data_IF_154616127953
#
_entry.id   IF_154616127953
#
_cell.length_a   1.000
_cell.length_b   1.000
_cell.length_c   1.000
_cell.angle_alpha   90.00
_cell.angle_beta   90.00
_cell.angle_gamma   90.00
#
_symmetry.space_group_name_H-M   'P 1'
#
loop_
_entity.id
_entity.type
_entity.pdbx_description
1 polymer ?
#
# COMPACT_ATOMS: atom_id res chain seq x y z
N UNK A 1 14.84 22.92 -29.05
CA UNK A 1 14.80 21.58 -28.58
C UNK A 1 14.31 21.88 -27.21
N UNK A 2 13.12 21.47 -26.38
CA UNK A 2 12.40 21.89 -25.84
C UNK A 2 13.29 21.71 -24.21
N UNK A 3 13.94 22.60 -23.19
CA UNK A 3 14.54 22.24 -21.83
C UNK A 3 13.97 22.20 -20.67
N UNK A 4 14.29 21.24 -20.48
CA UNK A 4 13.78 20.50 -18.98
C UNK A 4 14.47 21.28 -18.03
N UNK A 5 13.51 21.36 -17.09
CA UNK A 5 14.80 21.84 -15.73
C UNK A 5 14.21 21.04 -14.74
N UNK A 6 15.28 21.01 -13.76
CA UNK A 6 14.90 20.40 -12.18
C UNK A 6 15.79 20.97 -11.84
N UNK A 7 15.59 21.18 -10.04
CA UNK A 7 16.55 21.59 -9.12
C UNK A 7 16.91 20.56 -8.06
N UNK A 8 17.18 19.20 -8.64
CA UNK A 8 16.98 17.82 -7.37
C UNK A 8 18.38 17.11 -8.40
N UNK A 9 18.61 16.83 -9.36
CA UNK A 9 19.60 16.65 -10.21
C UNK A 9 20.42 17.72 -11.26
N UNK A 10 21.70 17.35 -11.14
CA UNK A 10 22.43 18.06 -12.21
C UNK A 10 23.24 16.87 -12.80
N UNK A 11 23.70 16.71 -13.22
CA UNK A 11 24.58 15.85 -14.32
C UNK A 11 25.55 16.61 -15.59
N UNK A 12 27.01 16.16 -15.45
CA UNK A 12 28.20 16.89 -16.56
C UNK A 12 29.37 16.80 -15.87
N UNK A 13 30.32 17.01 -17.10
CA UNK A 13 31.80 17.44 -16.86
C UNK A 13 32.17 15.96 -15.52
N UNK A 14 31.10 14.36 -15.62
CA UNK A 14 31.45 12.84 -14.81
C UNK A 14 31.19 13.48 -13.90
N UNK A 15 30.55 14.63 -13.65
CA UNK A 15 29.66 14.55 -11.79
C UNK A 15 28.46 14.23 -11.80
N UNK A 16 27.97 13.74 -11.08
CA UNK A 16 25.99 13.67 -10.67
C UNK A 16 25.77 14.13 -9.39
N UNK A 17 25.15 15.07 -9.11
CA UNK A 17 24.88 15.66 -7.72
C UNK A 17 22.99 15.27 -7.85
N UNK A 18 22.86 15.02 -6.53
CA UNK A 18 21.41 14.59 -5.98
C UNK A 18 21.41 15.91 -5.14
N UNK A 19 20.33 16.47 -5.39
CA UNK A 19 20.20 17.93 -4.49
C UNK A 19 20.73 18.54 -3.74
N UNK A 20 22.07 19.14 -4.59
CA UNK A 20 23.63 19.48 -4.41
C UNK A 20 24.80 18.93 -4.08
N UNK A 21 24.65 18.00 -3.64
CA UNK A 21 25.31 16.80 -2.77
C UNK A 21 26.34 15.80 -4.21
N UNK A 22 27.11 15.67 -3.95
CA UNK A 22 27.90 15.20 -5.62
C UNK A 22 27.59 13.15 -5.12
N UNK A 23 26.91 12.49 -5.68
CA UNK A 23 26.55 10.97 -5.60
C UNK A 23 27.56 10.31 -4.98
N UNK A 24 29.17 10.37 -5.32
CA UNK A 24 30.29 9.45 -4.70
C UNK A 24 30.07 10.03 -2.68
N UNK A 25 29.96 11.24 -2.09
CA UNK A 25 29.39 11.88 -1.20
C UNK A 25 28.52 11.16 -0.41
N UNK A 26 27.80 10.45 -1.28
CA UNK A 26 26.46 9.62 -0.57
C UNK A 26 26.52 8.27 -0.94
N UNK A 27 27.12 7.91 -1.82
CA UNK A 27 27.61 6.19 -1.59
C UNK A 27 28.44 5.82 -0.96
N UNK A 28 28.10 5.11 -0.25
CA UNK A 28 28.61 4.24 1.13
C UNK A 28 28.36 4.58 2.20
N UNK A 29 28.20 6.18 2.44
CA UNK A 29 27.23 6.49 3.80
C UNK A 29 26.22 6.74 3.98
N UNK A 30 24.79 6.50 3.15
CA UNK A 30 23.86 6.50 3.01
C UNK A 30 23.36 5.40 2.96
N UNK A 31 22.26 4.99 3.49
CA UNK A 31 21.27 3.74 3.28
C UNK A 31 20.49 4.13 2.26
N UNK A 32 19.90 2.91 1.87
CA UNK A 32 18.52 3.02 0.55
C UNK A 32 17.75 3.87 1.28
N UNK A 33 17.30 3.79 2.77
CA UNK A 33 15.82 4.33 3.18
C UNK A 33 16.16 6.11 3.17
N UNK A 34 17.54 6.06 3.96
CA UNK A 34 17.92 7.66 4.23
C UNK A 34 18.13 8.23 2.71
N UNK A 35 18.74 7.78 1.90
CA UNK A 35 18.78 8.19 0.50
C UNK A 35 17.22 8.72 -0.32
N UNK A 36 16.45 7.71 0.04
CA UNK A 36 15.29 7.84 -0.17
C UNK A 36 14.30 9.02 0.18
N UNK A 37 14.26 9.13 2.03
CA UNK A 37 14.12 10.28 2.35
C UNK A 37 14.61 11.38 2.20
N UNK A 38 15.90 11.66 1.53
CA UNK A 38 16.88 12.96 1.42
C UNK A 38 16.38 13.39 0.24
N UNK A 39 15.98 12.69 -0.88
CA UNK A 39 15.75 12.73 -2.39
C UNK A 39 13.86 13.19 -2.15
N UNK A 40 13.07 12.77 -1.54
CA UNK A 40 12.30 12.99 -1.46
C UNK A 40 11.87 14.60 0.06
N UNK A 41 12.57 14.39 0.93
CA UNK A 41 11.91 15.70 1.06
C UNK A 41 13.07 16.70 1.79
N UNK A 42 14.19 16.65 0.67
CA UNK A 42 15.22 17.38 0.84
C UNK A 42 15.64 17.89 2.39
N UNK A 43 15.75 16.78 3.30
CA UNK A 43 16.55 16.66 4.72
C UNK A 43 16.58 15.47 4.68
N UNK A 44 18.06 15.08 5.57
CA UNK A 44 17.93 13.47 6.09
C UNK A 44 17.18 13.80 7.28
N UNK A 45 16.51 12.10 7.44
CA UNK A 45 15.76 11.59 8.21
C UNK A 45 16.70 11.70 9.89
N UNK A 46 15.70 12.07 10.44
CA UNK A 46 16.76 11.58 11.69
C UNK A 46 16.37 10.29 11.97
N UNK A 47 17.46 9.62 13.36
CA UNK A 47 17.52 8.17 13.38
C UNK A 47 16.25 7.54 13.67
N UNK A 48 15.32 8.17 14.45
CA UNK A 48 13.71 6.77 14.39
C UNK A 48 13.14 7.03 13.18
N UNK A 49 12.66 8.35 12.28
CA UNK A 49 12.55 8.41 11.00
C UNK A 49 12.74 7.37 10.26
N UNK A 50 14.13 7.20 9.84
CA UNK A 50 14.75 6.36 9.33
C UNK A 50 14.88 4.61 9.55
N UNK A 51 14.52 4.50 11.20
CA UNK A 51 14.38 3.21 11.36
C UNK A 51 13.23 2.75 11.30
N UNK A 52 11.93 3.42 11.20
CA UNK A 52 10.32 3.37 11.22
C UNK A 52 10.02 3.26 9.77
N UNK A 53 11.02 4.24 9.12
CA UNK A 53 10.63 3.84 7.61
C UNK A 53 10.72 2.92 7.10
N UNK A 54 12.12 2.41 7.31
CA UNK A 54 12.96 0.60 6.95
C UNK A 54 11.96 -0.12 7.42
N UNK A 55 11.72 -0.32 8.88
CA UNK A 55 10.92 -1.29 9.13
C UNK A 55 9.37 -1.21 8.51
N UNK A 56 8.53 -0.21 8.33
CA UNK A 56 7.15 -0.03 7.46
C UNK A 56 7.79 -0.60 6.07
N UNK A 57 8.70 -0.43 5.72
CA UNK A 57 9.35 -1.55 4.23
C UNK A 57 9.46 -2.72 4.21
N UNK A 58 10.08 -3.11 5.63
CA UNK A 58 9.96 -4.48 5.66
C UNK A 58 9.22 -5.01 5.79
N UNK A 59 8.16 -4.69 6.81
CA UNK A 59 6.63 -5.08 6.93
C UNK A 59 5.93 -5.87 5.78
N UNK A 60 5.99 -5.00 4.85
CA UNK A 60 5.63 -5.13 3.09
C UNK A 60 6.34 -6.00 2.25
N UNK A 61 7.46 -6.59 2.66
CA UNK A 61 8.01 -7.64 1.51
C UNK A 61 7.53 -9.11 1.60
N UNK A 62 6.63 -9.48 2.67
CA UNK A 62 5.77 -10.12 2.07
C UNK A 62 4.53 -10.19 2.99
N UNK A 63 3.34 -10.92 1.95
CA UNK A 63 2.01 -10.83 2.19
C UNK A 63 1.54 -12.42 2.04
N UNK A 64 2.22 -13.21 1.25
CA UNK A 64 1.24 -14.29 0.49
C UNK A 64 0.97 -14.50 -0.72
N UNK A 65 -0.13 -14.65 -1.36
CA UNK A 65 0.08 -14.87 -2.54
C UNK A 65 -1.01 -14.57 -3.04
N UNK A 66 -2.44 -14.33 -2.13
CA UNK A 66 -3.81 -13.87 -2.32
C UNK A 66 -4.47 -12.84 -2.83
N UNK A 67 -3.39 -11.90 -3.15
CA UNK A 67 -3.28 -10.27 -3.14
C UNK A 67 -3.90 -10.42 -5.32
N UNK A 68 -4.76 -9.22 -4.67
CA UNK A 68 -4.55 -9.23 -6.57
C UNK A 68 -3.53 -8.48 -7.27
N UNK A 69 -2.86 -7.89 -6.71
CA UNK A 69 -1.47 -7.52 -7.76
C UNK A 69 -0.29 -8.54 -7.38
N UNK A 70 -0.48 -9.22 -6.36
CA UNK A 70 0.40 -10.87 -6.40
C UNK A 70 0.04 -11.69 -7.92
N UNK A 71 -1.42 -12.03 -7.75
CA UNK A 71 -1.58 -12.63 -9.15
C UNK A 71 -1.23 -12.01 -10.23
N UNK A 72 -1.63 -10.52 -10.67
CA UNK A 72 -0.95 -10.01 -11.82
C UNK A 72 0.27 -10.55 -12.25
N UNK A 73 1.42 -10.36 -11.22
CA UNK A 73 2.47 -10.48 -11.22
C UNK A 73 2.81 -12.17 -11.47
N UNK A 74 2.21 -13.01 -10.69
CA UNK A 74 2.44 -14.31 -10.91
C UNK A 74 2.11 -14.65 -12.67
N UNK A 75 1.16 -14.68 -13.00
CA UNK A 75 0.22 -14.71 -14.65
C UNK A 75 1.41 -13.97 -15.66
N UNK A 76 1.93 -12.81 -15.20
CA UNK A 76 3.09 -12.42 -16.12
C UNK A 76 4.10 -13.38 -16.21
N UNK A 77 4.53 -13.76 -14.79
CA UNK A 77 5.72 -14.52 -14.75
C UNK A 77 4.98 -16.14 -15.46
N UNK A 78 4.26 -16.80 -15.32
CA UNK A 78 3.75 -18.05 -15.71
C UNK A 78 4.44 -18.07 -17.38
N UNK A 79 3.79 -17.14 -17.57
CA UNK A 79 4.14 -17.33 -19.84
C UNK A 79 5.09 -16.73 -19.63
N UNK A 80 6.15 -16.75 -18.78
CA UNK A 80 8.09 -16.41 -19.18
C UNK A 80 8.50 -15.20 -19.79
N UNK A 81 7.64 -14.02 -19.15
CA UNK A 81 7.64 -12.89 -19.41
C UNK A 81 9.03 -12.45 -18.58
N UNK A 82 9.53 -10.83 -19.06
CA UNK A 82 10.63 -11.07 -18.40
C UNK A 82 9.82 -10.48 -17.01
N UNK A 83 10.97 -10.25 -15.82
CA UNK A 83 10.42 -9.75 -14.72
C UNK A 83 9.84 -8.33 -14.30
N UNK A 84 10.20 -7.26 -15.51
CA UNK A 84 9.62 -6.01 -15.59
C UNK A 84 7.88 -6.39 -16.09
N UNK A 85 7.84 -7.63 -17.03
CA UNK A 85 6.25 -7.50 -16.57
C UNK A 85 5.70 -7.96 -15.56
N UNK A 86 6.35 -8.85 -15.01
CA UNK A 86 5.73 -9.27 -13.95
C UNK A 86 5.52 -8.39 -12.80
N UNK A 87 6.65 -6.70 -12.18
CA UNK A 87 6.40 -6.16 -11.74
C UNK A 87 5.28 -4.75 -12.56
N UNK A 88 5.21 -4.79 -13.78
CA UNK A 88 4.03 -3.85 -14.14
C UNK A 88 2.55 -4.75 -13.68
N UNK A 89 2.67 -6.09 -14.05
CA UNK A 89 1.44 -6.58 -13.33
C UNK A 89 1.03 -6.22 -11.76
N UNK A 90 1.79 -6.84 -11.01
CA UNK A 90 2.11 -6.02 -9.80
C UNK A 90 1.24 -4.68 -9.67
N UNK A 91 2.04 -3.52 -10.30
CA UNK A 91 1.88 -2.21 -10.61
C UNK A 91 0.42 -2.01 -10.49
N UNK A 92 -0.22 -2.55 -11.71
CA UNK A 92 -1.00 -2.71 -12.07
C UNK A 92 -2.46 -3.04 -11.22
N UNK A 93 -2.24 -4.43 -10.26
CA UNK A 93 -3.13 -4.55 -9.76
C UNK A 93 -3.07 -4.15 -8.25
N UNK A 94 -2.26 -3.33 -8.13
CA UNK A 94 -1.73 -2.31 -6.83
C UNK A 94 -2.39 -1.19 -6.54
N UNK A 95 -2.50 -0.49 -7.67
CA UNK A 95 -3.03 0.89 -7.69
C UNK A 95 -4.59 0.80 -7.26
N UNK A 96 -4.96 -0.31 -7.50
CA UNK A 96 -6.68 -0.44 -7.14
C UNK A 96 -7.43 0.09 -5.93
N UNK A 97 -8.49 0.61 -5.78
CA UNK A 97 -8.75 1.57 -4.65
C UNK A 97 -9.16 0.16 -3.52
N UNK A 98 -9.87 -0.84 -3.48
CA UNK A 98 -9.49 -1.81 -2.89
C UNK A 98 -8.42 -2.61 -2.64
N UNK A 99 -7.25 -1.77 -2.87
CA UNK A 99 -5.87 -2.63 -2.51
C UNK A 99 -5.29 -1.50 -1.49
N UNK A 100 -4.17 -1.35 -2.80
CA UNK A 100 -3.03 -0.03 -2.18
C UNK A 100 -3.66 1.46 -2.37
N UNK A 101 -4.00 1.37 -3.33
CA UNK A 101 -4.83 2.40 -3.33
C UNK A 101 -6.03 3.30 -2.01
N UNK A 102 -6.01 2.14 -1.21
CA UNK A 102 -6.50 2.68 0.52
C UNK A 102 -5.37 3.25 1.03
N UNK A 103 -4.35 3.02 0.96
CA UNK A 103 -3.35 4.19 1.71
C UNK A 103 -3.28 5.66 1.49
N UNK A 104 -3.13 5.92 0.01
CA UNK A 104 -3.40 7.30 -0.41
C UNK A 104 -4.93 8.11 0.02
N UNK A 105 -6.02 7.42 0.11
CA UNK A 105 -7.34 7.84 0.63
C UNK A 105 -7.07 7.92 2.10
N UNK A 106 -6.62 7.18 3.27
CA UNK A 106 -6.15 7.35 4.01
C UNK A 106 -5.11 8.40 4.31
N UNK A 107 -4.38 8.32 4.19
CA UNK A 107 -3.60 9.76 4.21
C UNK A 107 -4.47 11.16 3.79
N UNK A 108 -4.90 11.27 2.98
CA UNK A 108 -5.90 11.89 2.41
C UNK A 108 -7.34 12.35 3.66
N UNK A 109 -7.63 10.96 3.78
CA UNK A 109 -8.52 11.71 5.45
C UNK A 109 -8.47 11.92 6.56
N UNK A 110 -6.94 11.65 6.48
CA UNK A 110 -5.98 12.17 7.93
C UNK A 110 -5.65 13.63 7.87
N UNK A 111 -5.48 14.31 6.72
CA UNK A 111 -5.45 15.17 6.23
C UNK A 111 -6.86 16.40 6.13
N UNK A 112 -7.69 16.17 5.90
CA UNK A 112 -8.54 16.06 6.09
C UNK A 112 -9.41 16.48 7.07
N UNK A 113 -9.01 15.61 8.01
CA UNK A 113 -9.43 15.75 9.58
C UNK A 113 -8.85 16.55 10.43
N UNK A 114 -7.83 16.50 10.17
CA UNK A 114 -6.82 17.61 10.80
C UNK A 114 -7.06 19.25 10.71
N UNK A 115 -7.72 19.12 9.16
CA UNK A 115 -7.87 20.98 8.68
C UNK A 115 -9.27 21.28 9.41
N UNK A 116 -10.25 19.95 9.07
CA UNK A 116 -11.51 20.44 9.64
C UNK A 116 -11.41 20.80 11.44
N UNK A 117 -10.55 20.03 12.03
CA UNK A 117 -9.87 20.34 13.26
C UNK A 117 -11.03 19.78 14.05
N UNK A 118 -11.67 18.01 13.84
CA UNK A 118 -12.98 17.28 14.22
C UNK A 118 -11.94 16.08 15.21
N UNK A 119 -13.20 16.13 16.17
CA UNK A 119 -12.44 14.83 16.77
C UNK A 119 -12.84 13.30 16.35
N UNK A 120 -11.64 12.51 16.50
CA UNK A 120 -11.65 11.21 15.68
C UNK A 120 -13.33 10.36 15.92
N UNK A 121 -14.10 10.91 16.95
CA UNK A 121 -15.34 10.12 17.14
C UNK A 121 -16.18 10.88 16.40
N UNK A 122 -15.96 11.97 16.18
CA UNK A 122 -17.07 13.01 15.23
C UNK A 122 -17.04 12.61 13.60
N UNK A 123 -15.28 12.46 13.43
CA UNK A 123 -15.25 11.75 11.90
C UNK A 123 -15.47 10.19 11.59
N UNK A 124 -15.28 9.41 12.94
CA UNK A 124 -15.87 7.88 12.39
C UNK A 124 -17.01 7.86 12.38
N UNK A 125 -18.40 9.04 13.40
CA UNK A 125 -19.67 8.71 13.51
C UNK A 125 -20.18 9.48 11.99
N UNK A 126 -19.59 10.74 11.39
CA UNK A 126 -20.25 10.94 10.36
C UNK A 126 -20.21 10.10 9.45
N UNK A 127 -18.92 9.60 9.21
CA UNK A 127 -18.69 8.73 7.80
C UNK A 127 -19.83 7.04 8.20
N UNK A 128 -19.89 7.14 9.22
CA UNK A 128 -20.98 5.81 9.15
C UNK A 128 -22.42 5.75 9.07
N UNK A 129 -22.75 7.36 9.40
CA UNK A 129 -23.95 7.46 8.76
C UNK A 129 -24.22 7.80 7.84
N UNK A 130 -23.34 8.53 6.73
CA UNK A 130 -23.15 8.32 6.09
C UNK A 130 -22.99 7.03 5.09
N UNK A 131 -22.66 6.06 5.54
CA UNK A 131 -22.37 5.06 4.83
C UNK A 131 -21.03 4.84 4.01
N UNK A 132 -20.13 5.80 4.69
CA UNK A 132 -19.07 5.78 3.72
C UNK A 132 -17.82 4.75 4.66
N UNK A 133 -17.00 4.45 3.32
CA UNK A 133 -15.95 3.56 4.28
C UNK A 133 -14.73 4.45 4.79
N UNK A 134 -14.26 4.42 5.70
CA UNK A 134 -13.12 4.84 6.63
C UNK A 134 -11.57 3.71 5.74
N UNK A 135 -11.05 4.55 5.45
CA UNK A 135 -9.72 3.74 4.63
C UNK A 135 -8.67 3.99 5.69
N UNK A 136 -7.41 2.63 5.91
CA UNK A 136 -7.10 1.97 6.62
C UNK A 136 -7.49 1.02 7.98
N UNK A 137 -8.74 0.62 8.00
CA UNK A 137 -9.07 0.42 9.15
C UNK A 137 -10.09 -1.21 8.23
N UNK A 138 -9.98 -2.12 9.21
CA UNK A 138 -10.58 -3.41 8.21
C UNK A 138 -9.78 -4.28 7.99
N UNK A 139 -9.33 -5.38 7.82
CA UNK A 139 -8.79 -6.83 6.80
C UNK A 139 -9.84 -7.54 6.55
N UNK A 140 -9.46 -8.22 5.40
CA UNK A 140 -10.02 -9.51 5.27
C UNK A 140 -9.83 -10.63 5.98
N UNK A 141 -8.83 -11.00 6.52
CA UNK A 141 -8.21 -12.01 7.43
C UNK A 141 -8.59 -11.54 8.62
N UNK A 142 -8.69 -10.29 9.27
CA UNK A 142 -8.29 -9.71 10.82
C UNK A 142 -9.46 -9.45 11.30
N UNK A 143 -10.60 -9.92 11.54
CA UNK A 143 -11.86 -8.98 11.76
C UNK A 143 -11.61 -9.50 13.84
N UNK A 144 -12.64 -8.46 14.37
CA UNK A 144 -12.86 -8.99 15.78
C UNK A 144 -14.44 -8.58 16.33
N UNK A 145 -14.94 -8.99 16.92
CA UNK A 145 -16.28 -9.12 17.83
C UNK A 145 -16.04 -7.05 18.14
N UNK A 146 -17.35 -6.49 17.81
CA UNK A 146 -17.57 -5.29 18.17
C UNK A 146 -17.84 -5.43 20.00
N UNK A 147 -17.01 -3.99 20.38
CA UNK A 147 -17.13 -4.11 22.06
C UNK A 147 -16.04 -3.53 21.99
N UNK A 148 -15.59 -3.14 23.76
CA UNK A 148 -14.67 -2.50 24.20
C UNK A 148 -12.90 -3.19 24.01
N UNK A 149 -12.31 -2.93 23.68
CA UNK A 149 -11.14 -3.60 23.06
C UNK A 149 -10.97 -4.02 24.56
N UNK A 150 -10.37 -5.33 24.59
CA UNK A 150 -9.89 -6.30 26.44
C UNK A 150 -8.60 -4.90 27.04
N UNK A 151 -7.89 -4.73 26.44
CA UNK A 151 -6.99 -3.78 26.50
C UNK A 151 -6.93 -2.88 25.39
N UNK A 152 -6.12 -1.36 26.00
CA UNK A 152 -5.52 -0.85 25.08
C UNK A 152 -4.28 -1.56 23.44
N UNK A 153 -4.26 -2.36 24.03
CA UNK A 153 -3.24 -3.18 22.96
C UNK A 153 -3.96 -3.94 21.97
N UNK A 154 -5.05 -4.52 22.66
CA UNK A 154 -5.82 -5.94 21.72
C UNK A 154 -6.31 -5.87 20.60
N UNK A 155 -6.54 -4.54 20.24
CA UNK A 155 -7.12 -3.64 19.16
C UNK A 155 -6.25 -4.03 17.81
N UNK A 156 -4.88 -3.98 18.22
CA UNK A 156 -3.80 -4.30 17.51
C UNK A 156 -3.25 -5.43 17.47
N UNK A 157 -3.44 -6.34 17.72
CA UNK A 157 -3.41 -7.44 18.02
C UNK A 157 -3.75 -8.63 16.75
N UNK A 158 -4.39 -8.29 15.91
CA UNK A 158 -4.82 -9.32 14.44
C UNK A 158 -3.76 -9.07 13.40
N UNK A 159 -3.45 -8.09 13.10
CA UNK A 159 -2.01 -7.80 12.16
C UNK A 159 -0.85 -8.05 12.24
N UNK A 160 -0.07 -8.80 12.64
CA UNK A 160 1.45 -9.25 13.14
C UNK A 160 2.27 -7.64 12.65
N UNK A 161 2.09 -7.28 11.33
CA UNK A 161 2.41 -5.95 11.10
C UNK A 161 2.00 -4.67 11.95
N UNK A 162 0.80 -4.44 11.68
CA UNK A 162 0.69 -3.39 12.63
C UNK A 162 0.82 -3.68 13.81
N UNK A 163 0.94 -4.94 15.04
CA UNK A 163 1.11 -4.58 16.11
C UNK A 163 2.74 -4.50 16.12
N UNK A 164 3.78 -4.80 14.93
CA UNK A 164 5.22 -4.77 15.24
C UNK A 164 5.19 -3.07 14.83
N UNK A 165 4.74 -2.66 14.11
CA UNK A 165 5.10 -1.02 13.69
C UNK A 165 4.55 -0.21 15.03
N UNK A 166 3.40 -0.51 15.12
CA UNK A 166 2.95 0.19 16.62
C UNK A 166 3.65 0.04 17.98
N UNK A 167 3.99 -0.95 17.96
CA UNK A 167 5.16 -1.46 19.14
C UNK A 167 6.91 -0.74 18.98
N UNK A 168 7.26 -0.43 17.98
CA UNK A 168 8.07 -0.06 17.41
C UNK A 168 8.06 1.86 17.83
N UNK A 169 6.76 2.22 17.13
CA UNK A 169 6.59 3.51 17.35
C UNK A 169 6.43 3.97 18.80
N UNK A 170 6.03 3.30 19.43
CA UNK A 170 5.86 3.38 21.18
C UNK A 170 7.40 3.05 21.89
N UNK A 171 8.51 2.00 21.26
CA UNK A 171 9.79 2.40 21.49
C UNK A 171 10.53 3.26 21.20
N UNK A 172 10.41 3.98 20.18
CA UNK A 172 11.12 5.05 19.27
C UNK A 172 10.08 6.54 20.23
N UNK A 173 9.45 6.45 21.02
CA UNK A 173 8.75 7.55 21.53
C UNK A 173 7.88 8.29 20.17
N UNK A 174 7.48 7.35 19.17
CA UNK A 174 7.17 8.56 18.17
C UNK A 174 5.94 9.47 18.61
N UNK A 175 5.96 10.80 18.82
CA UNK A 175 5.12 11.54 18.86
C UNK A 175 4.32 12.72 17.57
N UNK A 176 4.12 11.54 16.29
CA UNK A 176 3.66 12.34 15.46
C UNK A 176 1.91 12.36 15.83
N UNK A 177 1.45 13.47 15.02
CA UNK A 177 -0.41 13.94 15.46
C UNK A 177 -1.33 12.85 14.33
N UNK A 178 -0.65 12.38 13.50
CA UNK A 178 -1.45 11.67 12.35
C UNK A 178 -0.75 10.07 12.98
N UNK A 179 -0.41 9.51 13.49
CA UNK A 179 -0.36 7.96 14.49
C UNK A 179 -1.25 8.62 15.02
N UNK A 180 -1.12 9.51 15.83
CA UNK A 180 -2.32 9.38 17.28
C UNK A 180 -3.37 9.50 16.73
N UNK A 181 -3.62 10.23 15.58
CA UNK A 181 -5.24 10.15 15.40
C UNK A 181 -5.86 8.74 14.34
N UNK A 182 -4.78 7.82 14.29
CA UNK A 182 -5.01 6.51 13.48
C UNK A 182 -5.37 6.38 14.84
N UNK A 183 -4.58 5.69 15.54
CA UNK A 183 -4.94 5.23 16.78
C UNK A 183 -6.50 5.95 17.28
N UNK A 184 -6.75 6.92 17.58
CA UNK A 184 -8.64 7.53 17.91
C UNK A 184 -9.35 7.03 17.29
N UNK A 185 -9.14 7.11 16.02
CA UNK A 185 -10.04 6.72 15.02
C UNK A 185 -10.45 5.23 15.41
N UNK A 186 -9.02 4.35 15.35
CA UNK A 186 -9.21 3.04 15.51
C UNK A 186 -9.88 2.56 16.29
N UNK A 187 -10.02 3.39 17.82
CA UNK A 187 -10.94 2.94 18.88
C UNK A 187 -12.02 2.92 18.87
N UNK A 188 -12.54 4.11 18.12
CA UNK A 188 -14.01 4.74 18.12
C UNK A 188 -14.30 4.15 16.53
N UNK A 189 -13.68 3.25 16.19
CA UNK A 189 -14.70 2.66 15.07
C UNK A 189 -14.55 0.84 15.70
N UNK A 190 -13.01 0.76 16.34
CA UNK A 190 -13.24 -0.22 17.11
C UNK A 190 -14.78 -0.79 17.77
N UNK A 191 -14.57 0.48 19.04
CA UNK A 191 -15.94 0.04 19.67
C UNK A 191 -17.21 0.12 18.86
N UNK A 192 -17.38 0.53 17.95
CA UNK A 192 -18.89 1.16 17.27
C UNK A 192 -19.14 -0.66 16.06
N UNK A 193 -17.78 -1.43 15.71
CA UNK A 193 -18.11 -1.79 14.34
C UNK A 193 -17.06 -3.50 14.65
N UNK A 194 -16.48 -3.01 15.74
CA UNK A 194 -15.43 -4.02 15.68
C UNK A 194 -13.98 -4.68 14.53
N UNK A 195 -13.84 -2.89 14.02
CA UNK A 195 -12.96 -2.70 12.42
C UNK A 195 -11.25 -2.84 13.51
N UNK A 196 -10.91 -3.49 13.43
CA UNK A 196 -9.11 -2.88 13.25
C UNK A 196 -8.40 -2.37 12.91
N UNK A 197 -7.42 -1.69 13.59
CA UNK A 197 -6.63 -0.91 12.51
C UNK A 197 -5.66 -2.14 11.23
N UNK A 198 -5.36 -1.25 10.02
CA UNK A 198 -4.70 -2.28 9.09
C UNK A 198 -3.32 -1.61 8.60
N UNK A 199 -2.60 -2.30 8.41
CA UNK A 199 -1.07 -1.65 7.69
C UNK A 199 -1.61 -0.18 6.71
N UNK A 200 -2.15 -0.03 6.06
CA UNK A 200 -2.49 1.33 5.34
C UNK A 200 -2.76 2.44 6.40
N UNK A 201 -3.66 1.90 7.81
CA UNK A 201 -3.95 3.16 8.23
C UNK A 201 -2.76 3.40 9.11
N UNK A 202 -1.60 2.46 9.86
CA UNK A 202 -0.41 2.73 10.34
C UNK A 202 0.55 3.71 9.79
N UNK A 203 0.14 2.92 8.12
CA UNK A 203 1.51 3.84 7.02
C UNK A 203 0.61 5.39 6.62
N UNK A 204 0.01 5.32 6.58
CA UNK A 204 -0.80 6.54 6.69
C UNK A 204 -0.53 7.80 7.16
N UNK A 205 -0.72 7.24 8.67
CA UNK A 205 -0.28 8.22 10.24
C UNK A 205 1.52 8.60 9.88
N UNK A 206 2.28 6.95 10.02
CA UNK A 206 3.45 7.65 9.77
C UNK A 206 4.13 7.85 8.85
N UNK A 207 3.73 8.17 7.56
CA UNK A 207 4.49 8.68 6.48
C UNK A 207 3.41 10.13 6.09
N UNK A 208 2.46 10.23 6.41
CA UNK A 208 2.09 11.88 7.07
C UNK A 208 3.41 12.63 7.59
N UNK A 209 3.29 11.83 9.23
CA UNK A 209 4.25 12.54 10.35
C UNK A 209 5.56 12.69 9.61
N UNK A 210 6.16 11.64 8.90
CA UNK A 210 7.26 12.11 8.08
C UNK A 210 7.20 12.81 6.66
N UNK A 211 6.25 13.45 6.83
CA UNK A 211 6.21 14.83 5.66
C UNK A 211 6.08 14.52 4.73
N UNK A 212 5.58 13.18 4.46
CA UNK A 212 5.16 12.46 2.84
C UNK A 212 4.19 12.79 2.45
N UNK A 213 3.94 12.92 0.97
CA UNK A 213 2.25 13.51 0.53
C UNK A 213 2.23 12.32 -0.08
N UNK A 214 0.22 12.24 0.32
CA UNK A 214 -0.84 11.17 -0.70
C UNK A 214 -0.23 10.84 -1.79
N UNK A 215 0.24 11.82 -2.97
CA UNK A 215 0.52 11.15 -4.16
C UNK A 215 1.60 10.19 -4.32
N UNK A 216 2.51 10.34 -3.58
CA UNK A 216 3.49 9.40 -3.43
C UNK A 216 3.47 8.06 -2.72
N UNK A 217 2.32 7.96 -2.33
CA UNK A 217 1.97 6.91 -1.14
C UNK A 217 2.37 5.36 -1.81
N UNK A 218 1.82 4.88 -3.09
CA UNK A 218 2.38 4.15 -3.76
C UNK A 218 3.82 3.69 -3.92
N UNK A 219 4.55 4.41 -4.07
CA UNK A 219 6.58 4.25 -4.36
C UNK A 219 6.53 3.50 -2.69
N UNK A 220 5.78 3.68 -1.82
CA UNK A 220 6.20 3.13 -0.59
C UNK A 220 6.30 1.41 -0.79
N UNK A 221 4.93 1.33 -1.08
CA UNK A 221 4.71 0.34 -1.81
C UNK A 221 4.77 -0.62 -2.96
N UNK A 222 5.49 -0.03 -3.62
CA UNK A 222 6.12 -1.04 -4.46
C UNK A 222 7.35 -1.20 -4.44
N UNK A 223 8.21 0.03 -3.36
CA UNK A 223 9.56 -0.16 -2.83
C UNK A 223 9.49 -1.67 -1.95
N UNK A 224 8.50 -1.32 -0.98
CA UNK A 224 8.62 -2.69 0.00
C UNK A 224 7.97 -3.91 -0.60
N UNK A 225 7.26 -4.03 -1.86
CA UNK A 225 6.94 -5.97 -2.03
C UNK A 225 7.68 -6.11 -3.58
N UNK A 226 8.63 -4.95 -4.24
CA UNK A 226 9.36 -5.91 -5.05
C UNK A 226 9.88 -7.16 -4.59
N UNK A 227 10.69 -6.97 -3.58
CA UNK A 227 11.50 -8.44 -3.38
C UNK A 227 11.02 -9.88 -3.51
N UNK A 228 9.51 -9.50 -2.78
CA UNK A 228 8.44 -10.46 -3.04
C UNK A 228 8.12 -10.62 -4.24
N UNK A 229 7.83 -9.94 -5.34
CA UNK A 229 7.03 -10.07 -6.47
C UNK A 229 8.70 -10.47 -7.20
N UNK A 230 10.41 -10.48 -6.43
CA UNK A 230 11.18 -11.09 -7.44
C UNK A 230 11.40 -12.65 -7.48
N UNK A 231 11.19 -12.49 -6.07
CA UNK A 231 11.36 -14.38 -5.61
C UNK A 231 9.75 -14.92 -6.09
N UNK A 232 8.72 -14.09 -5.97
CA UNK A 232 7.62 -15.54 -6.79
C UNK A 232 7.74 -15.66 -8.49
N UNK A 233 8.73 -14.48 -9.03
CA UNK A 233 8.57 -14.75 -10.31
C UNK A 233 10.15 -15.59 -10.92
N UNK A 234 10.21 -15.76 -10.20
CA UNK A 234 11.40 -16.73 -10.30
C UNK A 234 10.95 -18.25 -9.94
N UNK A 235 10.31 -18.09 -8.62
CA UNK A 235 9.33 -19.25 -8.71
C UNK A 235 9.06 -19.64 -9.19
N UNK A 236 7.70 -19.32 -9.99
CA UNK A 236 6.95 -19.71 -11.22
C UNK A 236 7.61 -19.61 -12.31
N UNK A 237 8.92 -19.56 -12.71
CA UNK A 237 9.47 -19.78 -13.82
C UNK A 237 10.30 -21.00 -13.67
N UNK A 238 10.64 -21.20 -12.31
CA UNK A 238 11.22 -22.46 -11.99
C UNK A 238 10.78 -23.39 -11.99
N UNK A 239 9.68 -23.35 -10.68
CA UNK A 239 8.72 -24.69 -10.20
C UNK A 239 7.60 -24.94 -11.17
N UNK A 240 7.19 -23.97 -11.91
CA UNK A 240 6.21 -24.64 -12.59
C UNK A 240 6.21 -24.60 -13.78
N UNK A 241 7.60 -25.29 -14.62
CA UNK A 241 7.81 -25.25 -16.35
C UNK A 241 6.73 -25.69 -17.05
N UNK A 242 6.59 -24.85 -18.10
CA UNK A 242 5.88 -25.27 -19.42
C UNK A 242 4.24 -25.39 -18.97
N UNK A 243 3.55 -24.47 -18.49
CA UNK A 243 2.03 -24.43 -18.08
C UNK A 243 2.12 -22.96 -17.62
N UNK A 244 1.16 -22.35 -17.85
CA UNK A 244 0.57 -20.60 -17.51
C UNK A 244 -0.38 -20.85 -16.52
N UNK A 245 -0.48 -19.72 -15.58
CA UNK A 245 -1.22 -19.99 -14.34
C UNK A 245 -2.50 -19.49 -14.58
N UNK A 246 -3.63 -19.98 -14.82
CA UNK A 246 -4.92 -19.40 -15.20
C UNK A 246 -5.97 -19.47 -13.96
N UNK A 247 -6.24 -18.61 -13.43
CA UNK A 247 -7.51 -18.88 -13.04
C UNK A 247 -8.80 -19.71 -13.23
N UNK A 248 -9.07 -20.05 -12.40
CA UNK A 248 -10.43 -20.93 -11.92
C UNK A 248 -11.96 -20.23 -12.71
N UNK A 249 -11.96 -21.00 -13.82
CA UNK A 249 -13.63 -20.12 -14.17
C UNK A 249 -14.17 -21.02 -13.72
N UNK A 250 -15.24 -20.78 -13.19
CA UNK A 250 -16.96 -21.19 -13.14
C UNK A 250 -17.90 -20.49 -14.30
N UNK A 251 -18.19 -21.05 -15.47
CA UNK A 251 -19.74 -21.20 -16.32
C UNK A 251 -20.64 -20.44 -15.12
N UNK A 252 -21.48 -19.25 -15.52
CA UNK A 252 -21.97 -18.82 -15.26
C UNK A 252 -23.41 -18.83 -15.63
N UNK A 253 -24.81 -20.25 -15.10
CA UNK A 253 -25.07 -20.95 -15.74
C UNK A 253 -26.16 -19.72 -16.95
N UNK A 254 -26.67 -18.31 -16.01
CA UNK A 254 -26.74 -17.39 -16.69
C UNK A 254 -26.00 -16.78 -18.03
N UNK A 255 -24.70 -16.98 -18.59
CA UNK A 255 -24.29 -16.55 -19.51
C UNK A 255 -24.40 -17.40 -21.29
N UNK A 256 -24.49 -18.63 -20.90
CA UNK A 256 -25.14 -19.48 -21.95
C UNK A 256 -26.42 -19.25 -22.37
N UNK A 257 -27.38 -18.73 -21.44
CA UNK A 257 -28.65 -18.38 -22.01
C UNK A 257 -28.60 -17.33 -22.63
N UNK A 258 -27.72 -16.25 -22.54
CA UNK A 258 -27.79 -15.05 -22.80
C UNK A 258 -26.87 -14.68 -24.12
N UNK A 259 -26.23 -15.62 -24.21
CA UNK A 259 -25.56 -16.36 -25.80
C UNK A 259 -26.31 -16.44 -26.41
N UNK A 260 -26.83 -17.53 -25.81
CA UNK A 260 -28.20 -18.68 -27.17
C UNK A 260 -29.16 -17.57 -27.62
N UNK A 261 -29.66 -16.76 -26.84
CA UNK A 261 -30.54 -15.98 -27.23
C UNK A 261 -30.29 -14.53 -28.17
N UNK A 262 -28.96 -14.14 -28.21
CA UNK A 262 -28.44 -13.63 -29.48
C UNK A 262 -28.56 -13.99 -30.53
N UNK A 263 -27.76 -14.93 -30.06
CA UNK A 263 -27.64 -16.05 -31.52
C UNK A 263 -28.71 -16.65 -31.75
N UNK A 264 -29.97 -16.33 -31.51
CA UNK A 264 -31.45 -17.23 -32.01
C UNK A 264 -32.06 -16.42 -32.70
N UNK A 265 -31.67 -14.54 -31.98
CA UNK A 265 -32.44 -13.38 -32.60
C UNK A 265 -31.75 -12.84 -33.20
N UNK A 266 -30.27 -13.55 -33.83
CA UNK A 266 -29.16 -13.10 -35.21
C UNK A 266 -29.55 -14.13 -36.32
N UNK A 267 -29.87 -15.37 -35.94
CA UNK A 267 -30.00 -16.37 -36.94
C UNK A 267 -31.42 -16.33 -37.42
N UNK A 268 -32.82 -15.79 -36.35
CA UNK A 268 -33.73 -15.82 -36.48
C UNK A 268 -34.28 -14.67 -37.92
N UNK A 269 -33.70 -13.78 -38.19
CA UNK A 269 -33.84 -12.83 -39.09
C UNK A 269 -33.81 -13.06 -40.76
N UNK A 270 -34.33 -14.10 -41.35
CA UNK A 270 -33.80 -14.66 -42.41
C UNK A 270 -34.88 -15.78 -42.51
N UNK A 271 -36.14 -15.13 -42.57
CA UNK A 271 -37.37 -15.96 -43.56
C UNK A 271 -37.93 -15.01 -43.68
#
# INVERSE_FOLDING_TARGET
VPTLFTGISRVGDGEIFARGIPIEGLVGELTFVEMLYFQLQARMPEAHESQMLEAYLVSLCEHGVTSPSTHGARVASSVRAPFGASAMGFIAGAMGEFHFGALERAMRDLQQLNELGISAEEFVEHRLEEGQRIWGYGHRFHRSEPGPPPSATVQEDRDPRVRALLALADELEWRGEHLRRVREIGRALHERKGVPINIDGVAAGLLLDMGFRPEIALLFVVLGRLPNIARLHQEEQSETPNRFTGLATRNDPTFDRVVDREIEQSMGGEQ
#
